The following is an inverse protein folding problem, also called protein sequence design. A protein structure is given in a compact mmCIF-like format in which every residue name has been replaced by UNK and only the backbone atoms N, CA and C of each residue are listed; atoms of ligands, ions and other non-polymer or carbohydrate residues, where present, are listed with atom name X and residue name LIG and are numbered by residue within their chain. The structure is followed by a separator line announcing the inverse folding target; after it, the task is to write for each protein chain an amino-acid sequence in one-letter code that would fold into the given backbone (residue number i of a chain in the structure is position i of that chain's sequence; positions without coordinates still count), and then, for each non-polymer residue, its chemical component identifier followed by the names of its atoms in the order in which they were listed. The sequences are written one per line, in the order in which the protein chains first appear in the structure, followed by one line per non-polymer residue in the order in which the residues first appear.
data_IF_543883144562
#
_entry.id   IF_543883144562
#
_cell.length_a   1.000
_cell.length_b   1.000
_cell.length_c   1.000
_cell.angle_alpha   90.00
_cell.angle_beta   90.00
_cell.angle_gamma   90.00
#
_symmetry.space_group_name_H-M   'P 1'
#
loop_
_entity.id
_entity.type
_entity.pdbx_description
1 polymer ?
#
# COMPACT_ATOMS: atom_id res chain seq x y z
N UNK A 1 54.30 -32.56 -12.41
CA UNK A 1 52.86 -31.68 -13.26
C UNK A 1 52.44 -30.84 -12.30
N UNK A 2 52.63 -31.40 -10.90
CA UNK A 2 51.73 -30.78 -10.03
C UNK A 2 51.84 -29.80 -9.02
N UNK A 3 53.37 -29.69 -9.19
CA UNK A 3 54.44 -28.52 -8.45
C UNK A 3 54.30 -27.40 -9.57
N UNK A 4 53.95 -27.17 -10.68
CA UNK A 4 54.26 -25.99 -11.66
C UNK A 4 52.72 -25.41 -11.39
N UNK A 5 51.78 -26.10 -11.10
CA UNK A 5 50.22 -25.89 -10.70
C UNK A 5 50.13 -24.67 -9.80
N UNK A 6 50.85 -25.14 -8.69
CA UNK A 6 50.86 -24.62 -7.14
C UNK A 6 51.37 -23.40 -7.41
N UNK A 7 52.58 -23.46 -8.08
CA UNK A 7 53.39 -22.12 -8.11
C UNK A 7 52.47 -20.80 -8.59
N UNK A 8 51.94 -21.46 -9.87
CA UNK A 8 50.73 -20.90 -10.56
C UNK A 8 49.79 -20.02 -10.18
N UNK A 9 49.62 -20.97 -8.63
CA UNK A 9 47.91 -20.63 -8.24
C UNK A 9 48.79 -19.29 -6.82
N UNK A 10 49.50 -19.65 -6.68
CA UNK A 10 50.24 -19.08 -5.24
C UNK A 10 50.69 -17.38 -6.21
N UNK A 11 50.83 -17.72 -7.09
CA UNK A 11 51.56 -16.01 -7.75
C UNK A 11 50.34 -15.09 -7.79
N UNK A 12 49.33 -16.11 -8.23
CA UNK A 12 47.91 -15.01 -8.80
C UNK A 12 47.20 -14.61 -7.45
N UNK A 13 47.30 -15.16 -6.45
CA UNK A 13 46.83 -15.00 -4.78
C UNK A 13 47.67 -13.59 -4.19
N UNK A 14 49.11 -13.70 -4.41
CA UNK A 14 50.03 -12.90 -4.47
C UNK A 14 49.39 -11.32 -4.81
N UNK A 15 49.55 -11.72 -6.47
CA UNK A 15 49.43 -10.76 -7.07
C UNK A 15 47.65 -9.79 -6.84
N UNK A 16 46.87 -10.63 -6.62
CA UNK A 16 45.01 -10.16 -6.10
C UNK A 16 45.32 -9.34 -4.29
N UNK A 17 46.29 -9.76 -3.74
CA UNK A 17 46.34 -9.33 -2.37
C UNK A 17 47.40 -7.81 -2.90
N UNK A 18 48.38 -7.91 -3.84
CA UNK A 18 48.68 -6.56 -3.99
C UNK A 18 47.83 -5.60 -4.72
N UNK A 19 46.62 -5.67 -5.45
CA UNK A 19 45.58 -4.72 -6.02
C UNK A 19 44.83 -4.20 -4.70
N UNK A 20 44.58 -5.62 -4.03
CA UNK A 20 43.66 -4.71 -2.59
C UNK A 20 43.97 -4.16 -1.70
N UNK A 21 45.70 -4.40 -1.65
CA UNK A 21 46.48 -3.53 -0.53
C UNK A 21 46.48 -1.96 -1.18
N UNK A 22 46.99 -1.72 -2.27
CA UNK A 22 46.93 -0.28 -3.21
C UNK A 22 45.76 0.49 -3.17
N UNK A 23 43.91 -0.07 -3.12
CA UNK A 23 42.90 0.25 -3.55
C UNK A 23 43.02 0.78 -2.34
N UNK A 24 43.23 0.37 -0.95
CA UNK A 24 42.83 0.57 0.27
C UNK A 24 43.67 2.10 0.82
N UNK A 25 44.87 2.77 0.03
CA UNK A 25 45.43 3.65 0.40
C UNK A 25 45.28 4.98 -0.31
N UNK A 26 43.94 4.80 -1.25
CA UNK A 26 43.70 5.93 -2.18
C UNK A 26 42.49 6.57 -1.59
N UNK A 27 42.04 6.58 0.02
CA UNK A 27 41.01 6.07 0.42
C UNK A 27 40.92 7.44 1.74
N UNK A 28 42.70 7.64 2.14
CA UNK A 28 43.18 8.37 2.96
C UNK A 28 43.13 10.01 3.15
N UNK A 29 42.94 10.86 1.83
CA UNK A 29 43.32 12.01 1.19
C UNK A 29 42.00 12.62 1.22
N UNK A 30 41.01 12.64 2.26
CA UNK A 30 40.15 14.26 1.81
C UNK A 30 39.60 14.06 3.70
N UNK A 31 40.25 14.48 4.48
CA UNK A 31 39.52 15.41 5.64
C UNK A 31 39.74 16.75 5.12
N UNK A 32 38.48 16.94 4.45
CA UNK A 32 37.88 18.30 4.50
C UNK A 32 36.82 18.50 5.88
N UNK A 33 37.29 19.23 7.16
CA UNK A 33 36.22 19.56 7.75
C UNK A 33 35.26 20.40 7.33
N UNK A 34 34.28 20.01 6.97
CA UNK A 34 33.17 20.54 6.65
C UNK A 34 32.13 19.95 7.40
N UNK A 35 31.67 20.23 8.62
CA UNK A 35 30.61 19.85 9.36
C UNK A 35 29.35 20.33 8.35
N UNK A 36 29.06 19.25 7.38
CA UNK A 36 27.52 19.46 6.89
C UNK A 36 26.75 18.85 7.73
N UNK A 37 26.65 19.17 9.45
CA UNK A 37 25.42 18.88 9.69
C UNK A 37 24.01 19.42 9.33
N UNK A 38 24.07 18.23 8.40
CA UNK A 38 22.47 17.69 7.74
C UNK A 38 21.99 18.21 8.67
N UNK A 39 21.28 19.16 9.11
CA UNK A 39 19.96 19.49 10.28
C UNK A 39 18.98 18.52 9.47
N UNK A 40 18.42 17.22 10.88
CA UNK A 40 17.50 16.60 10.07
C UNK A 40 16.46 17.54 11.01
N UNK A 41 16.03 18.18 9.93
CA UNK A 41 14.70 18.74 10.38
C UNK A 41 13.58 17.60 10.69
N UNK A 42 12.91 17.92 11.74
CA UNK A 42 11.75 17.32 12.55
C UNK A 42 10.77 16.97 11.48
N UNK A 43 10.27 15.79 11.45
CA UNK A 43 8.90 15.87 10.81
C UNK A 43 7.97 16.63 11.15
N UNK A 44 7.25 17.57 10.56
CA UNK A 44 5.92 18.34 10.94
C UNK A 44 5.04 17.54 11.67
N UNK A 45 4.55 17.74 12.96
CA UNK A 45 3.42 16.56 13.33
C UNK A 45 2.10 16.76 13.18
N UNK A 46 1.67 15.47 13.19
CA UNK A 46 0.68 14.66 12.25
C UNK A 46 -0.67 15.54 12.22
N UNK A 47 -0.71 16.32 13.42
CA UNK A 47 -2.12 17.18 13.39
C UNK A 47 -1.75 18.33 12.63
N UNK A 48 -0.93 19.44 12.70
CA UNK A 48 -0.78 20.10 11.74
C UNK A 48 -0.35 19.92 10.44
N UNK A 49 0.43 18.83 10.36
CA UNK A 49 0.50 18.94 8.55
C UNK A 49 -1.06 18.55 8.08
N UNK A 50 -1.58 17.59 8.65
CA UNK A 50 -3.22 17.17 8.65
C UNK A 50 -4.02 18.55 7.66
N UNK A 51 -4.30 19.53 9.29
CA UNK A 51 -4.88 20.32 9.17
C UNK A 51 -4.84 21.07 7.44
N UNK A 52 -3.70 21.91 7.64
CA UNK A 52 -2.89 22.59 6.32
C UNK A 52 -3.60 21.78 5.44
N UNK A 53 -3.38 20.03 4.94
CA UNK A 53 -3.49 19.76 4.06
C UNK A 53 -5.05 19.71 3.75
N UNK A 54 -5.45 19.02 4.64
CA UNK A 54 -7.62 19.41 4.80
C UNK A 54 -7.77 20.47 4.44
N UNK A 55 -7.20 21.50 4.57
CA UNK A 55 -7.99 22.57 3.99
C UNK A 55 -7.64 23.25 2.69
N UNK A 56 -6.35 22.63 2.34
CA UNK A 56 -5.95 22.72 0.86
C UNK A 56 -6.87 21.66 0.38
N UNK A 57 -7.11 20.95 0.35
CA UNK A 57 -7.79 19.72 0.07
C UNK A 57 -9.70 19.88 -0.22
N UNK A 58 -9.84 20.46 0.38
CA UNK A 58 -11.38 20.87 0.94
C UNK A 58 -11.36 22.12 -0.38
N UNK A 59 -10.48 23.21 -0.32
CA UNK A 59 -10.56 24.52 -0.81
C UNK A 59 -10.83 23.53 -2.76
N UNK A 60 -9.45 23.00 -2.61
CA UNK A 60 -9.55 22.53 -4.04
C UNK A 60 -10.68 21.84 -4.29
N UNK A 61 -11.67 20.73 -3.81
CA UNK A 61 -12.71 20.21 -4.10
C UNK A 61 -13.90 21.43 -4.03
N UNK A 62 -13.77 22.55 -3.66
CA UNK A 62 -14.90 23.39 -3.69
C UNK A 62 -14.61 24.30 -5.33
N UNK A 63 -13.22 25.07 -5.72
CA UNK A 63 -12.81 24.82 -6.93
C UNK A 63 -12.86 24.77 -7.75
N UNK A 64 -12.73 23.15 -8.25
CA UNK A 64 -12.95 22.14 -9.02
C UNK A 64 -13.82 21.01 -9.53
N UNK A 65 -14.20 20.62 -10.26
CA UNK A 65 -14.69 19.28 -11.02
C UNK A 65 -14.21 18.71 -11.59
N UNK A 66 -14.78 17.39 -11.72
CA UNK A 66 -14.23 16.17 -12.80
C UNK A 66 -15.16 15.79 -13.65
N UNK A 67 -14.77 15.68 -14.94
CA UNK A 67 -15.34 15.05 -16.02
C UNK A 67 -16.79 13.78 -15.69
N UNK A 68 -17.63 13.93 -14.78
CA UNK A 68 -18.71 13.16 -14.35
C UNK A 68 -19.73 12.72 -15.29
N UNK A 69 -19.81 13.54 -16.34
CA UNK A 69 -20.66 13.33 -17.55
C UNK A 69 -19.93 12.10 -18.43
N UNK A 70 -18.96 11.88 -18.55
CA UNK A 70 -17.99 10.78 -19.31
C UNK A 70 -18.31 9.49 -18.72
N UNK A 71 -18.10 9.36 -17.10
CA UNK A 71 -18.47 8.68 -16.36
C UNK A 71 -19.89 7.95 -16.65
N UNK A 72 -20.62 8.47 -16.69
CA UNK A 72 -21.84 8.42 -16.26
C UNK A 72 -22.71 7.54 -17.81
N UNK A 73 -21.81 7.61 -19.06
CA UNK A 73 -21.95 7.44 -20.31
C UNK A 73 -21.11 5.87 -20.05
N UNK A 74 -19.97 5.26 -19.23
CA UNK A 74 -19.47 4.61 -19.69
C UNK A 74 -20.08 3.13 -20.06
N UNK A 75 -19.50 2.01 -20.43
CA UNK A 75 -20.20 0.96 -21.11
C UNK A 75 -19.66 0.13 -19.40
N UNK A 76 -19.72 -1.49 -19.77
CA UNK A 76 -19.46 -2.21 -19.05
C UNK A 76 -18.28 -2.65 -18.66
N UNK A 77 -17.60 -2.80 -19.66
CA UNK A 77 -16.35 -3.30 -20.34
C UNK A 77 -14.87 -2.31 -19.85
N UNK A 78 -15.66 -0.84 -19.95
CA UNK A 78 -14.59 0.39 -20.39
C UNK A 78 -14.18 1.26 -19.42
N UNK A 79 -13.25 1.91 -18.91
CA UNK A 79 -12.72 2.88 -18.29
C UNK A 79 -12.87 4.36 -18.65
N UNK A 80 -13.26 5.25 -17.75
CA UNK A 80 -12.69 6.18 -18.50
C UNK A 80 -11.73 7.23 -17.55
N UNK A 81 -10.99 7.83 -18.03
CA UNK A 81 -9.51 8.33 -17.21
C UNK A 81 -10.02 9.82 -16.84
N UNK A 82 -10.10 9.63 -15.67
CA UNK A 82 -9.73 10.88 -14.79
C UNK A 82 -9.63 12.01 -14.90
N UNK A 83 -10.23 13.66 -15.52
CA UNK A 83 -9.82 15.00 -15.93
C UNK A 83 -10.36 15.55 -14.84
N UNK A 84 -9.58 16.35 -14.40
CA UNK A 84 -9.89 17.69 -13.37
C UNK A 84 -9.74 18.80 -13.95
N UNK A 85 -10.68 19.68 -14.06
CA UNK A 85 -10.47 21.27 -14.31
C UNK A 85 -11.12 22.17 -13.50
N UNK A 86 -10.99 23.30 -13.52
CA UNK A 86 -11.25 24.47 -12.62
C UNK A 86 -12.67 24.91 -12.44
N UNK A 87 -13.38 25.66 -11.89
CA UNK A 87 -14.79 26.27 -12.09
C UNK A 87 -14.64 27.59 -12.09
N UNK A 88 -14.47 27.78 -13.66
CA UNK A 88 -14.07 29.17 -14.09
C UNK A 88 -14.55 29.25 -15.80
N UNK A 89 -14.42 30.51 -16.41
CA UNK A 89 -15.13 30.70 -17.52
C UNK A 89 -16.15 29.97 -18.12
N UNK A 90 -15.67 29.48 -18.84
CA UNK A 90 -17.01 28.61 -19.60
C UNK A 90 -17.36 27.50 -18.67
N UNK A 91 -16.88 26.64 -17.15
CA UNK A 91 -17.57 25.85 -16.21
C UNK A 91 -17.95 26.48 -15.50
N UNK A 92 -18.23 27.42 -15.24
CA UNK A 92 -19.38 28.27 -13.74
C UNK A 92 -20.76 27.26 -13.62
N UNK A 93 -21.30 26.74 -14.37
CA UNK A 93 -22.18 25.57 -14.30
C UNK A 93 -22.27 24.14 -13.67
N UNK A 94 -20.33 23.78 -13.45
CA UNK A 94 -20.05 22.68 -13.30
C UNK A 94 -20.38 22.46 -11.51
N UNK A 95 -20.47 20.89 -11.39
CA UNK A 95 -20.88 20.13 -10.07
C UNK A 95 -19.49 20.46 -9.67
N UNK A 96 -19.37 20.93 -8.22
CA UNK A 96 -17.83 21.06 -7.61
C UNK A 96 -17.52 19.66 -6.77
N UNK A 97 -16.13 19.25 -6.73
CA UNK A 97 -16.08 18.00 -6.76
C UNK A 97 -16.33 17.58 -4.31
N UNK A 98 -16.27 18.57 -4.23
CA UNK A 98 -17.05 18.54 -3.06
C UNK A 98 -18.18 18.46 -2.70
N UNK A 99 -19.42 18.82 -3.73
CA UNK A 99 -20.47 17.85 -3.53
C UNK A 99 -21.13 16.93 -4.10
N UNK A 100 -20.06 16.28 -4.28
CA UNK A 100 -20.38 14.33 -5.13
C UNK A 100 -19.56 13.64 -3.89
N UNK A 101 -18.33 13.77 -3.36
CA UNK A 101 -17.73 12.88 -2.33
C UNK A 101 -18.48 12.60 -1.27
N UNK A 102 -18.03 11.42 -1.03
CA UNK A 102 -17.94 10.71 0.39
C UNK A 102 -16.76 10.66 1.25
N UNK A 103 -16.93 10.44 2.25
CA UNK A 103 -16.20 10.51 3.89
C UNK A 103 -15.75 9.34 3.79
N UNK A 104 -14.41 8.76 4.23
CA UNK A 104 -13.84 7.95 5.15
C UNK A 104 -12.79 8.56 5.85
N UNK A 105 -12.94 8.17 7.33
CA UNK A 105 -12.39 8.72 8.32
C UNK A 105 -11.16 7.48 8.50
N UNK A 106 -9.34 7.72 8.59
CA UNK A 106 -8.82 6.18 9.09
C UNK A 106 -8.24 7.27 10.10
N UNK A 107 -7.99 6.76 11.28
CA UNK A 107 -7.32 7.06 12.53
C UNK A 107 -5.70 6.86 12.36
N UNK A 108 -5.14 7.59 12.43
CA UNK A 108 -3.75 7.60 12.63
C UNK A 108 -2.94 7.70 14.10
N UNK A 109 -1.98 6.90 14.41
CA UNK A 109 -1.44 7.91 16.30
C UNK A 109 0.11 7.98 15.39
N UNK A 110 -0.09 9.00 16.11
CA UNK A 110 0.90 10.29 16.19
C UNK A 110 2.34 9.58 17.68
N UNK A 111 3.69 10.63 17.53
CA UNK A 111 4.71 10.29 18.11
C UNK A 111 4.36 10.07 20.09
N UNK A 112 3.09 10.62 19.85
CA UNK A 112 2.88 10.39 21.86
C UNK A 112 1.29 9.70 22.01
N UNK A 113 1.43 8.64 20.97
CA UNK A 113 -0.01 7.63 20.97
C UNK A 113 -1.43 8.80 21.26
N UNK A 114 -1.82 9.58 20.37
CA UNK A 114 -2.94 10.50 19.98
C UNK A 114 -3.21 9.89 18.82
N UNK A 115 -4.57 9.74 18.69
CA UNK A 115 -5.39 9.08 17.99
C UNK A 115 -5.25 10.76 16.59
N UNK A 116 -5.22 10.72 15.85
CA UNK A 116 -5.15 11.63 14.92
C UNK A 116 -6.12 10.96 13.70
N UNK A 117 -7.08 11.47 13.79
CA UNK A 117 -8.16 11.22 12.48
C UNK A 117 -7.86 12.00 11.28
N UNK A 118 -7.83 11.34 10.25
CA UNK A 118 -7.65 11.82 8.47
C UNK A 118 -8.56 11.73 7.78
N UNK A 119 -9.06 12.75 7.19
CA UNK A 119 -10.39 12.20 6.41
C UNK A 119 -9.71 12.12 4.97
N UNK A 120 -10.20 11.13 4.23
CA UNK A 120 -9.93 10.88 2.79
C UNK A 120 -11.32 11.26 1.96
N UNK A 121 -11.74 11.50 0.79
CA UNK A 121 -12.95 12.20 0.40
C UNK A 121 -12.82 11.33 -1.14
N UNK A 122 -13.76 10.68 -1.42
CA UNK A 122 -13.84 9.61 -2.52
C UNK A 122 -15.05 9.45 -3.24
N UNK A 123 -14.82 9.13 -4.67
CA UNK A 123 -16.34 9.32 -5.68
C UNK A 123 -16.49 8.05 -6.47
N UNK A 124 -17.03 7.24 -6.15
CA UNK A 124 -17.35 5.43 -6.48
C UNK A 124 -17.95 5.90 -7.80
N UNK A 125 -17.05 5.78 -9.18
CA UNK A 125 -18.03 6.38 -10.45
C UNK A 125 -19.07 4.71 -11.16
N UNK A 126 -18.62 3.16 -10.77
CA UNK A 126 -19.19 2.31 -10.90
C UNK A 126 -18.70 1.51 -9.58
N UNK A 127 -19.51 1.16 -8.74
CA UNK A 127 -19.34 0.14 -7.55
C UNK A 127 -18.41 -1.51 -8.10
N UNK A 128 -18.88 -2.21 -9.01
CA UNK A 128 -18.15 -3.27 -9.60
C UNK A 128 -19.89 -4.34 -9.03
N UNK A 129 -19.25 -5.25 -9.56
CA UNK A 129 -20.42 -6.60 -9.24
C UNK A 129 -20.11 -7.41 -8.65
N UNK A 130 -19.10 -7.76 -7.67
CA UNK A 130 -18.42 -9.35 -7.51
C UNK A 130 -17.97 -8.58 -5.95
N UNK A 131 -17.52 -9.53 -5.28
CA UNK A 131 -16.50 -9.06 -4.08
C UNK A 131 -15.80 -7.66 -4.08
N UNK A 132 -15.73 -7.58 -2.84
CA UNK A 132 -14.74 -6.10 -2.56
C UNK A 132 -13.24 -7.08 -1.59
N UNK A 133 -12.37 -6.39 -2.28
CA UNK A 133 -10.99 -7.14 -1.57
C UNK A 133 -11.25 -6.14 -0.12
N UNK A 134 -10.53 -7.05 0.94
CA UNK A 134 -9.47 -6.33 2.18
C UNK A 134 -8.37 -5.64 1.77
N UNK A 135 -8.14 -5.00 2.61
CA UNK A 135 -6.96 -3.84 2.99
C UNK A 135 -5.62 -4.97 2.65
N UNK A 136 -5.52 -6.18 3.12
CA UNK A 136 -4.76 -7.29 2.85
C UNK A 136 -4.89 -7.97 1.63
N UNK A 137 -5.63 -7.88 1.09
CA UNK A 137 -5.73 -8.82 -0.55
C UNK A 137 -5.00 -7.89 -1.76
N UNK A 138 -4.54 -8.67 -2.61
CA UNK A 138 -3.79 -8.54 -3.73
C UNK A 138 -5.31 -8.10 -4.92
N UNK A 139 -4.66 -7.25 -5.42
CA UNK A 139 -5.99 -6.21 -6.88
C UNK A 139 -5.24 -5.82 -7.52
N UNK A 140 -5.74 -6.45 -8.62
CA UNK A 140 -6.05 -6.46 -10.39
C UNK A 140 -6.24 -4.98 -10.85
N UNK A 141 -5.66 -4.46 -10.85
CA UNK A 141 -5.84 -2.60 -11.17
C UNK A 141 -5.23 -2.06 -12.40
N UNK A 142 -5.90 -1.03 -12.95
CA UNK A 142 -5.18 0.01 -13.45
C UNK A 142 -5.16 1.58 -12.71
N UNK A 143 -4.57 2.29 -12.52
CA UNK A 143 -4.63 3.53 -12.00
C UNK A 143 -4.03 4.46 -12.07
N UNK A 144 -4.26 5.69 -11.94
CA UNK A 144 -3.40 6.90 -11.89
C UNK A 144 -3.30 7.90 -10.99
N UNK A 145 -1.70 8.44 -10.60
CA UNK A 145 -2.05 8.98 -9.45
C UNK A 145 -1.33 10.07 -9.55
N UNK A 146 -2.32 11.50 -9.04
CA UNK A 146 -2.26 12.87 -9.34
C UNK A 146 -2.05 13.57 -8.03
N UNK A 147 -1.09 14.63 -8.12
CA UNK A 147 -1.20 15.41 -7.20
C UNK A 147 -2.27 16.69 -7.53
N UNK A 148 -3.05 17.52 -5.97
CA UNK A 148 -3.70 18.43 -6.47
C UNK A 148 -3.42 19.24 -7.42
N UNK A 149 -2.22 19.40 -8.06
CA UNK A 149 -1.60 20.69 -9.06
C UNK A 149 -2.09 19.32 -10.84
N UNK A 150 -2.92 18.58 -10.29
CA UNK A 150 -3.00 17.86 -11.47
C UNK A 150 -1.96 17.07 -12.50
N UNK A 151 -0.82 17.18 -11.40
CA UNK A 151 -0.05 16.34 -12.37
C UNK A 151 0.44 15.14 -11.85
N UNK A 152 0.14 13.94 -12.68
CA UNK A 152 0.54 12.87 -13.01
C UNK A 152 2.16 12.31 -12.55
N UNK A 153 2.32 11.35 -11.24
CA UNK A 153 3.52 11.11 -10.60
C UNK A 153 3.15 9.16 -10.66
N UNK A 154 2.10 9.00 -10.88
CA UNK A 154 2.54 7.32 -11.62
C UNK A 154 0.98 7.08 -12.10
N UNK A 155 1.23 5.86 -13.00
CA UNK A 155 0.56 6.06 -14.00
C UNK A 155 0.13 4.51 -14.97
N UNK A 156 -0.62 3.11 -14.60
CA UNK A 156 -0.51 2.15 -14.87
C UNK A 156 -1.83 1.80 -16.03
N UNK A 157 -1.91 1.84 -17.37
CA UNK A 157 -2.98 1.82 -18.04
C UNK A 157 -3.65 0.28 -18.37
N UNK A 158 -2.69 -0.61 -18.29
CA UNK A 158 -2.83 -1.59 -18.15
C UNK A 158 -2.74 -2.04 -16.68
N UNK A 159 -3.35 -3.40 -16.95
CA UNK A 159 -3.52 -3.44 -15.41
C UNK A 159 -2.61 -4.35 -14.66
N UNK A 160 -2.06 -4.31 -13.50
CA UNK A 160 -1.08 -5.13 -12.75
C UNK A 160 -1.56 -5.18 -11.35
N UNK A 161 -1.10 -6.39 -10.91
CA UNK A 161 -1.38 -6.98 -9.53
C UNK A 161 -0.44 -6.36 -8.71
N UNK A 162 -1.09 -5.54 -7.81
CA UNK A 162 -0.24 -5.37 -6.41
C UNK A 162 -0.94 -5.75 -5.04
N UNK A 163 -0.21 -5.92 -4.34
CA UNK A 163 -0.76 -6.88 -2.82
C UNK A 163 -0.68 -5.22 -1.86
N UNK A 164 -2.16 -4.92 -1.60
CA UNK A 164 -2.43 -3.76 -0.58
C UNK A 164 -1.20 -3.13 0.62
N UNK A 165 -0.85 -4.95 1.33
CA UNK A 165 -0.12 -4.59 2.33
C UNK A 165 1.35 -4.00 1.86
N UNK A 166 1.02 -3.14 0.40
CA UNK A 166 2.81 -3.10 -0.27
C UNK A 166 2.05 -1.56 -0.15
N UNK A 167 1.24 -1.38 -0.54
CA UNK A 167 0.55 0.10 -0.98
C UNK A 167 0.41 1.07 -0.22
N UNK A 168 0.69 2.33 -0.43
CA UNK A 168 0.32 3.32 0.64
C UNK A 168 -1.00 3.18 1.24
N UNK A 169 -1.26 3.49 2.57
CA UNK A 169 -2.07 2.85 2.88
C UNK A 169 -3.98 3.72 2.44
N UNK A 170 -3.62 4.91 2.33
CA UNK A 170 -5.02 5.17 1.80
C UNK A 170 -5.62 4.87 0.25
N UNK A 171 -4.40 4.21 -0.82
CA UNK A 171 -4.76 3.45 -1.61
C UNK A 171 -5.31 1.82 -1.60
N UNK A 172 -4.97 1.24 -0.66
CA UNK A 172 -5.29 -0.17 0.21
C UNK A 172 -6.96 0.04 0.73
N UNK A 173 -6.97 1.41 1.51
CA UNK A 173 -8.34 1.62 1.97
C UNK A 173 -9.57 1.84 0.97
N UNK A 174 -8.79 2.90 -0.26
CA UNK A 174 -9.89 3.29 -0.98
C UNK A 174 -10.48 2.07 -2.14
N UNK A 175 -9.49 0.90 -2.12
CA UNK A 175 -10.08 -0.17 -3.06
C UNK A 175 -10.47 -1.19 -2.77
N UNK A 176 -10.52 -1.16 -1.01
CA UNK A 176 -11.65 -2.40 -0.26
C UNK A 176 -13.23 -1.26 -0.88
N UNK A 177 -13.29 -0.15 -0.88
CA UNK A 177 -14.62 -0.13 -1.52
C UNK A 177 -15.17 -0.15 -2.49
N UNK A 178 -14.52 -0.73 -3.51
CA UNK A 178 -14.51 -1.08 -4.92
C UNK A 178 -15.02 -2.62 -4.65
N UNK A 179 -15.62 -2.72 -5.84
CA UNK A 179 -15.92 -4.42 -5.89
C UNK A 179 -15.28 -4.70 -7.50
N UNK A 180 -14.58 -6.17 -7.34
CA UNK A 180 -14.37 -6.43 -8.58
C UNK A 180 -15.47 -7.24 -9.75
N UNK A 181 -14.69 -7.07 -10.69
CA UNK A 181 -15.70 -6.87 -12.02
C UNK A 181 -15.99 -8.99 -12.37
N UNK A 182 -16.56 -8.86 -13.51
CA UNK A 182 -17.04 -10.18 -13.88
C UNK A 182 -15.76 -10.65 -15.07
N UNK A 183 -14.84 -11.66 -14.91
CA UNK A 183 -14.37 -12.25 -15.99
C UNK A 183 -15.19 -12.84 -16.87
N UNK A 184 -15.00 -12.72 -18.05
CA UNK A 184 -15.46 -13.94 -19.07
C UNK A 184 -13.95 -14.23 -19.84
N UNK A 185 -14.35 -15.49 -20.52
CA UNK A 185 -12.88 -15.61 -21.37
C UNK A 185 -13.50 -15.89 -23.09
N UNK A 186 -13.13 -15.17 -23.92
CA UNK A 186 -12.79 -14.96 -25.64
C UNK A 186 -12.62 -16.26 -26.05
N UNK A 187 -13.19 -16.57 -27.13
CA UNK A 187 -13.07 -17.79 -27.61
C UNK A 187 -11.25 -17.96 -28.40
N UNK A 188 -10.63 -16.67 -28.06
CA UNK A 188 -9.12 -16.93 -28.65
C UNK A 188 -8.79 -17.06 -27.45
N UNK A 189 -8.86 -17.20 -26.07
CA UNK A 189 -8.30 -17.31 -24.70
C UNK A 189 -8.08 -16.14 -24.02
N UNK A 190 -8.31 -15.14 -24.29
CA UNK A 190 -8.27 -14.23 -24.39
C UNK A 190 -8.91 -13.80 -22.87
N UNK A 191 -8.92 -13.17 -21.59
CA UNK A 191 -9.95 -12.36 -21.03
C UNK A 191 -10.33 -10.87 -21.02
N UNK A 192 -11.30 -10.67 -20.55
CA UNK A 192 -12.26 -9.38 -20.91
C UNK A 192 -13.14 -9.78 -19.22
N UNK A 193 -12.59 -7.90 -18.54
CA UNK A 193 -12.95 -7.95 -17.22
C UNK A 193 -14.47 -6.63 -17.43
N UNK A 194 -15.59 -7.50 -17.05
CA UNK A 194 -16.58 -6.80 -17.13
C UNK A 194 -17.25 -5.94 -15.65
N UNK A 195 -17.90 -5.02 -15.91
CA UNK A 195 -18.40 -4.48 -14.66
C UNK A 195 -17.57 -4.13 -13.63
N UNK A 196 -16.27 -3.61 -13.48
CA UNK A 196 -15.48 -3.85 -12.77
C UNK A 196 -15.54 -2.30 -11.91
N UNK A 197 -15.19 -2.40 -10.59
CA UNK A 197 -15.21 -1.49 -9.83
C UNK A 197 -14.55 0.10 -10.41
N UNK A 198 -14.96 1.04 -10.18
CA UNK A 198 -14.31 2.50 -10.70
C UNK A 198 -14.22 3.58 -10.00
N UNK A 199 -13.41 4.36 -9.57
CA UNK A 199 -13.27 5.65 -8.36
C UNK A 199 -12.64 5.96 -8.50
N UNK A 200 -12.19 7.32 -7.62
CA UNK A 200 -11.01 7.81 -7.47
C UNK A 200 -11.02 8.17 -6.17
N UNK A 201 -9.92 8.62 -5.16
CA UNK A 201 -9.74 8.99 -4.07
C UNK A 201 -8.86 10.16 -3.60
N UNK A 202 -9.24 11.50 -2.51
CA UNK A 202 -8.03 12.71 -2.72
C UNK A 202 -7.82 11.96 -1.26
N UNK A 203 -6.71 12.18 -1.21
CA UNK A 203 -6.29 12.01 0.61
C UNK A 203 -4.96 12.89 0.96
N UNK A 204 -4.86 13.01 2.33
CA UNK A 204 -3.78 13.79 2.88
C UNK A 204 -2.26 12.50 2.37
N UNK A 205 -1.60 13.51 2.70
CA UNK A 205 -0.17 12.47 2.63
C UNK A 205 0.31 11.57 3.60
N UNK A 206 -0.25 11.86 4.82
CA UNK A 206 0.07 10.68 5.68
C UNK A 206 -0.70 9.40 5.29
N UNK A 207 -1.82 9.45 4.60
CA UNK A 207 -2.52 8.12 3.78
C UNK A 207 -1.63 7.70 2.70
N UNK A 208 -0.35 8.59 2.50
CA UNK A 208 0.18 8.47 1.18
C UNK A 208 1.77 8.43 1.01
N UNK A 209 2.74 9.22 1.24
CA UNK A 209 4.08 9.03 1.08
C UNK A 209 4.28 10.00 2.36
N UNK A 210 3.49 11.08 2.95
CA UNK A 210 4.46 11.78 4.18
C UNK A 210 5.28 12.50 3.74
N UNK A 211 6.77 12.77 4.71
CA UNK A 211 7.76 13.53 4.59
C UNK A 211 8.78 12.66 3.67
N UNK A 212 8.26 11.51 3.39
CA UNK A 212 9.10 10.88 2.46
C UNK A 212 9.42 11.22 0.89
N UNK A 213 8.15 11.74 0.40
CA UNK A 213 7.82 11.80 -0.76
C UNK A 213 8.56 10.70 -1.97
N UNK A 214 8.80 11.42 -3.22
CA UNK A 214 9.57 10.55 -4.16
C UNK A 214 10.14 11.67 -4.72
N UNK A 215 10.94 10.46 -5.87
CA UNK A 215 11.46 11.28 -6.94
C UNK A 215 10.72 11.97 -7.62
N UNK A 216 9.34 11.90 -8.02
CA UNK A 216 8.39 12.38 -9.14
C UNK A 216 6.97 13.26 -7.45
N UNK A 217 7.26 13.28 -6.37
CA UNK A 217 6.48 13.79 -5.40
C UNK A 217 7.00 14.25 -4.49
N UNK A 218 7.19 15.30 -3.76
CA UNK A 218 7.83 16.74 -2.52
C UNK A 218 6.93 16.13 -1.40
N UNK A 219 7.69 15.93 -0.83
CA UNK A 219 6.88 15.47 0.75
C UNK A 219 5.69 16.34 1.18
N UNK A 220 5.49 15.72 1.82
CA UNK A 220 3.77 16.42 2.74
C UNK A 220 2.67 17.06 1.20
N UNK A 221 2.57 15.81 0.55
CA UNK A 221 1.75 16.36 -1.30
C UNK A 221 0.71 15.73 -0.79
N UNK A 222 -0.89 16.34 -0.69
CA UNK A 222 -1.85 15.37 -0.90
C UNK A 222 -1.86 14.91 -2.40
N UNK A 223 -2.69 13.96 -2.28
CA UNK A 223 -2.70 12.67 -3.59
C UNK A 223 -4.06 12.51 -3.76
N UNK A 224 -4.12 12.38 -4.95
CA UNK A 224 -5.47 11.95 -5.76
C UNK A 224 -4.99 10.66 -6.58
N UNK A 225 -5.65 9.79 -6.20
CA UNK A 225 -5.64 8.02 -6.87
C UNK A 225 -7.07 7.64 -7.70
N UNK A 226 -6.91 7.67 -9.33
CA UNK A 226 -8.48 7.09 -10.17
C UNK A 226 -7.90 5.40 -9.83
N UNK A 227 -8.47 4.85 -9.20
CA UNK A 227 -8.45 3.07 -9.38
C UNK A 227 -9.46 2.19 -10.02
N UNK A 228 -9.28 1.48 -11.11
CA UNK A 228 -10.03 0.55 -11.96
C UNK A 228 -9.77 -0.79 -11.66
N UNK A 229 -10.80 -1.21 -10.78
CA UNK A 229 -10.54 -2.59 -10.15
C UNK A 229 -10.97 -3.48 -10.72
N UNK A 230 -10.43 -4.34 -11.52
CA UNK A 230 -10.75 -5.49 -12.53
C UNK A 230 -10.36 -6.47 -11.53
N UNK A 231 -10.08 -7.16 -10.84
CA UNK A 231 -10.16 -8.09 -10.16
C UNK A 231 -9.52 -8.44 -8.69
N UNK A 232 -9.60 -9.62 -7.79
CA UNK A 232 -9.05 -9.57 -6.53
C UNK A 232 -8.63 -11.28 -6.57
N UNK A 233 -7.46 -11.05 -5.80
CA UNK A 233 -7.25 -12.51 -4.95
C UNK A 233 -6.97 -12.18 -3.51
N UNK A 234 -7.73 -13.13 -2.67
CA UNK A 234 -7.87 -13.04 -1.56
C UNK A 234 -6.39 -13.59 -0.66
N UNK A 235 -5.63 -12.69 -0.11
CA UNK A 235 -4.18 -13.23 -0.03
C UNK A 235 -4.43 -13.77 1.64
N UNK A 236 -3.65 -15.14 1.45
CA UNK A 236 -2.45 -15.70 2.81
C UNK A 236 -1.25 -15.69 2.18
N UNK A 237 -0.40 -14.75 2.98
CA UNK A 237 0.81 -14.43 2.54
C UNK A 237 2.00 -15.77 2.96
N UNK A 238 2.02 -16.46 3.75
CA UNK A 238 2.52 -17.38 4.73
C UNK A 238 2.12 -18.97 4.21
N UNK A 239 0.76 -19.08 3.74
CA UNK A 239 0.05 -20.30 3.63
C UNK A 239 -0.14 -21.04 4.77
N UNK A 240 -0.38 -20.61 5.69
CA UNK A 240 -0.66 -21.33 7.17
C UNK A 240 -2.66 -21.74 6.92
N UNK A 241 -3.05 -21.02 5.90
CA UNK A 241 -4.28 -20.89 5.56
C UNK A 241 -5.41 -20.28 6.43
N UNK A 242 -5.03 -19.13 7.33
CA UNK A 242 -5.20 -18.09 7.96
C UNK A 242 -4.98 -16.56 6.86
N UNK A 243 -6.60 -16.09 6.48
CA UNK A 243 -6.39 -14.74 5.61
C UNK A 243 -5.58 -13.69 6.17
N UNK A 244 -4.69 -13.02 5.28
CA UNK A 244 -3.85 -11.97 6.58
C UNK A 244 -4.68 -10.82 6.64
N UNK A 245 -5.61 -10.57 6.51
CA UNK A 245 -7.29 -9.55 6.90
C UNK A 245 -7.20 -10.36 8.09
N UNK A 246 -7.28 -11.81 8.54
CA UNK A 246 -7.92 -12.08 9.34
C UNK A 246 -6.29 -12.13 10.63
N UNK A 247 -5.49 -12.13 10.86
CA UNK A 247 -4.34 -11.90 11.83
C UNK A 247 -4.00 -10.65 12.15
N UNK A 248 -5.07 -9.51 11.31
CA UNK A 248 -4.91 -8.02 11.53
C UNK A 248 -5.94 -8.28 13.58
N UNK A 249 -5.05 -8.45 14.32
CA UNK A 249 -5.82 -8.69 15.76
C UNK A 249 -6.57 -7.70 16.53
N UNK A 250 -5.80 -6.29 16.09
CA UNK A 250 -6.06 -5.40 16.92
C UNK A 250 -6.95 -4.45 15.48
N UNK A 251 -7.26 -4.75 14.62
CA UNK A 251 -8.06 -4.36 13.53
C UNK A 251 -7.45 -3.01 12.91
N UNK A 252 -6.38 -2.58 13.35
CA UNK A 252 -5.62 -0.97 13.17
C UNK A 252 -5.27 -0.99 11.75
N UNK A 253 -5.44 -2.29 10.77
CA UNK A 253 -4.62 -2.11 9.27
C UNK A 253 -3.23 -2.39 9.14
N UNK A 254 -2.36 -2.30 10.15
CA UNK A 254 -1.19 -1.96 10.35
C UNK A 254 -0.63 -3.64 10.40
N UNK A 255 -0.55 -4.71 9.92
CA UNK A 255 -0.03 -6.06 10.04
C UNK A 255 1.04 -6.33 10.72
N UNK A 256 2.31 -5.54 10.73
CA UNK A 256 3.50 -5.21 11.05
C UNK A 256 3.56 -5.00 12.69
N UNK A 257 2.49 -4.77 13.21
CA UNK A 257 2.45 -4.94 14.61
C UNK A 257 1.86 -5.87 15.41
N UNK A 258 1.31 -6.36 14.67
CA UNK A 258 0.86 -8.34 15.17
C UNK A 258 2.09 -8.85 14.80
N UNK A 259 2.35 -9.14 16.18
CA UNK A 259 3.41 -10.27 16.20
C UNK A 259 3.03 -10.98 17.68
N UNK A 260 2.61 -11.91 17.84
CA UNK A 260 2.13 -12.79 18.99
C UNK A 260 2.93 -13.44 19.86
N UNK A 261 4.23 -13.78 19.35
CA UNK A 261 5.30 -14.54 20.01
C UNK A 261 6.51 -13.60 20.42
N UNK A 262 6.39 -12.13 19.24
CA UNK A 262 7.40 -11.25 19.68
C UNK A 262 9.05 -11.91 19.07
N UNK A 263 8.95 -12.67 18.62
CA UNK A 263 9.90 -12.88 17.25
C UNK A 263 10.08 -11.71 16.04
N UNK A 264 9.99 -10.82 16.11
CA UNK A 264 9.56 -9.97 14.97
C UNK A 264 9.38 -10.41 13.46
N UNK A 265 8.54 -11.73 13.77
CA UNK A 265 7.88 -11.74 12.70
C UNK A 265 6.39 -11.36 12.54
N UNK A 266 5.91 -10.54 12.01
CA UNK A 266 4.55 -10.70 12.17
C UNK A 266 3.95 -11.55 11.33
N UNK A 267 2.37 -12.20 12.08
CA UNK A 267 1.60 -13.43 12.00
C UNK A 267 1.33 -13.09 10.67
N UNK A 268 0.93 -12.36 9.92
CA UNK A 268 0.43 -12.74 8.71
C UNK A 268 1.86 -13.58 7.59
N UNK A 269 3.16 -13.42 8.28
CA UNK A 269 4.02 -13.92 7.53
C UNK A 269 5.02 -15.23 8.32
N UNK A 270 4.28 -14.89 9.67
CA UNK A 270 4.48 -16.57 10.47
C UNK A 270 3.88 -17.76 10.03
N UNK A 271 4.40 -18.67 9.97
CA UNK A 271 3.41 -20.09 10.01
C UNK A 271 3.30 -20.61 11.50
N UNK A 272 3.50 -19.96 12.56
CA UNK A 272 3.94 -20.11 14.20
C UNK A 272 3.81 -19.32 14.99
N UNK A 273 2.67 -18.73 14.87
CA UNK A 273 2.06 -17.27 15.39
C UNK A 273 2.42 -17.20 17.06
N UNK A 274 2.53 -18.43 17.88
CA UNK A 274 2.63 -18.09 19.27
C UNK A 274 3.96 -18.58 19.66
N UNK A 275 4.67 -19.21 18.37
CA UNK A 275 5.76 -19.46 18.53
C UNK A 275 5.91 -20.69 19.71
N UNK A 276 5.32 -21.77 19.61
CA UNK A 276 5.23 -23.45 20.62
C UNK A 276 6.14 -24.28 19.91
N UNK A 277 6.12 -24.14 18.47
CA UNK A 277 6.67 -25.17 17.37
C UNK A 277 5.85 -25.93 16.91
N UNK A 278 4.51 -26.05 16.80
CA UNK A 278 3.64 -26.36 16.25
C UNK A 278 2.98 -25.07 15.00
N UNK A 279 2.30 -25.80 14.81
CA UNK A 279 2.42 -24.53 13.00
C UNK A 279 0.83 -24.33 13.21
N UNK A 280 0.99 -22.99 13.13
CA UNK A 280 -0.76 -22.23 13.68
C UNK A 280 -1.84 -23.02 12.37
N UNK A 281 -1.71 -23.52 10.97
CA UNK A 281 -2.38 -24.35 10.14
C UNK A 281 -2.67 -25.93 10.85
N UNK A 282 -1.97 -26.24 11.94
CA UNK A 282 -2.17 -27.22 12.65
C UNK A 282 -2.76 -27.25 13.88
N UNK A 283 -3.09 -26.33 14.68
CA UNK A 283 -3.60 -25.62 15.46
C UNK A 283 -5.04 -25.26 15.36
N UNK A 284 -4.84 -24.24 14.12
CA UNK A 284 -6.32 -23.19 13.92
C UNK A 284 -7.97 -24.02 14.21
N UNK A 285 -7.95 -25.04 13.34
CA UNK A 285 -9.11 -25.70 13.30
C UNK A 285 -9.21 -27.27 13.21
N UNK A 286 -8.52 -27.80 14.20
CA UNK A 286 -8.36 -29.28 14.48
C UNK A 286 -9.67 -30.57 14.32
N UNK A 287 -10.69 -29.82 14.86
CA UNK A 287 -11.86 -30.59 14.81
C UNK A 287 -12.52 -30.34 13.71
N UNK A 288 -12.66 -29.46 12.70
CA UNK A 288 -12.76 -29.04 11.38
C UNK A 288 -14.34 -28.52 11.23
N UNK A 289 -14.70 -27.43 13.02
CA UNK A 289 -15.79 -27.12 12.54
C UNK A 289 -16.11 -25.64 11.71
N UNK A 290 -14.65 -25.11 11.13
CA UNK A 290 -14.79 -23.69 10.65
C UNK A 290 -14.30 -22.74 11.79
N UNK A 291 -14.21 -23.11 13.42
CA UNK A 291 -14.03 -22.24 14.16
C UNK A 291 -12.69 -22.02 15.12
N UNK A 292 -11.83 -21.39 15.36
CA UNK A 292 -10.33 -21.24 15.51
C UNK A 292 -10.86 -22.54 17.16
N UNK A 293 -9.75 -23.23 17.32
CA UNK A 293 -10.00 -23.95 18.56
C UNK A 293 -9.02 -23.43 19.59
N UNK A 294 -9.81 -23.64 21.19
CA UNK A 294 -9.59 -23.04 22.57
C UNK A 294 -9.06 -24.09 23.07
N UNK A 295 -8.31 -24.81 23.58
CA UNK A 295 -8.55 -26.09 23.94
C UNK A 295 -8.28 -26.03 25.64
N UNK A 296 -7.88 -25.43 26.47
CA UNK A 296 -7.85 -25.10 27.54
C UNK A 296 -9.50 -23.79 27.99
N UNK A 297 -9.73 -23.49 26.97
CA UNK A 297 -11.17 -22.36 27.32
C UNK A 297 -10.62 -20.96 27.96
N UNK A 298 -9.81 -20.58 27.85
CA UNK A 298 -9.61 -19.17 28.17
C UNK A 298 -10.04 -18.61 27.39
N UNK A 299 -10.37 -18.77 26.11
CA UNK A 299 -10.71 -17.47 25.24
C UNK A 299 -9.65 -17.07 24.38
N UNK A 300 -8.31 -17.37 24.81
CA UNK A 300 -6.97 -17.14 23.24
C UNK A 300 -7.28 -18.68 22.39
N UNK A 301 -7.06 -18.05 21.33
CA UNK A 301 -7.32 -19.81 20.41
C UNK A 301 -5.87 -20.02 20.52
N UNK A 302 -5.74 -21.24 20.45
CA UNK A 302 -4.63 -22.23 19.99
C UNK A 302 -3.34 -22.04 19.63
N UNK A 303 -3.54 -21.51 18.54
CA UNK A 303 -2.69 -20.94 17.71
C UNK A 303 -2.20 -19.69 17.77
N UNK A 304 -2.85 -18.59 18.93
CA UNK A 304 -2.18 -17.55 19.37
C UNK A 304 -1.80 -17.66 21.04
N UNK A 305 -1.62 -18.96 21.37
CA UNK A 305 -1.74 -19.11 22.90
C UNK A 305 -0.61 -20.38 22.76
N UNK A 306 0.65 -20.18 22.89
CA UNK A 306 1.95 -20.35 23.58
C UNK A 306 1.94 -21.51 24.68
N UNK A 307 0.91 -21.84 25.86
CA UNK A 307 1.09 -22.27 26.85
C UNK A 307 0.01 -23.46 27.19
N UNK A 308 -0.89 -23.80 25.91
CA UNK A 308 -2.28 -24.67 25.78
C UNK A 308 -1.64 -26.47 25.66
#
# INVERSE_FOLDING_TARGET
MYLAAYLFLMNNIIRSSAYIFSFIILFYSCSGSGDDDTEIVPAEPLMDQYTKENDSIVEFMKTHFYNYEDFNSMSSNSSVELSIDTIAGDNLDKTPIFDQVSTLTINLIDENDEVVPHNMYYVINREGSGANPSVADSVFVSYKGLTLGNTSFDNRKNPIWLDNTSTVRGFGEFSSLLKRGEISTNTNGTYEFNNFGIGFVIMPSALGYYENGTLSLSAYSPLIFQINLHTLNITDHDSDGINTIDEDLDGDHIFINDDTDSDNIPNYRDRDDDGDGILTKDEYDVDGDGVPDDSDGDGIPDYLDNDE
#
